data_IF_445872107360
#
_entry.id   IF_445872107360
#
_cell.length_a   1.000
_cell.length_b   1.000
_cell.length_c   1.000
_cell.angle_alpha   90.00
_cell.angle_beta   90.00
_cell.angle_gamma   90.00
#
_symmetry.space_group_name_H-M   'P 1'
#
loop_
_entity.id
_entity.type
_entity.pdbx_description
1 polymer ?
#
# COMPACT_ATOMS: atom_id res chain seq x y z
N UNK A 1 -7.33 -41.43 24.50
CA UNK A 1 -6.32 -40.86 24.03
C UNK A 1 -7.33 -39.78 22.70
N UNK A 2 -8.25 -39.81 22.39
CA UNK A 2 -8.37 -39.24 21.46
C UNK A 2 -9.79 -38.09 21.67
N UNK A 3 -10.17 -38.51 22.85
CA UNK A 3 -11.46 -37.45 23.25
C UNK A 3 -10.71 -35.76 23.38
N UNK A 4 -9.04 -35.85 23.64
CA UNK A 4 -8.42 -34.42 23.70
C UNK A 4 -8.48 -33.80 21.92
N UNK A 5 -8.28 -34.23 21.07
CA UNK A 5 -8.32 -33.90 20.03
C UNK A 5 -9.07 -32.98 19.20
N UNK A 6 -10.48 -33.38 19.87
CA UNK A 6 -11.14 -32.47 19.10
C UNK A 6 -11.06 -30.82 19.35
N UNK A 7 -10.66 -30.61 20.78
CA UNK A 7 -10.55 -29.45 21.08
C UNK A 7 -9.49 -28.48 20.90
N UNK A 8 -8.27 -29.26 21.02
CA UNK A 8 -6.89 -29.11 20.14
C UNK A 8 -7.81 -28.60 18.57
N UNK A 9 -8.42 -29.18 17.95
CA UNK A 9 -8.73 -28.84 16.64
C UNK A 9 -9.95 -27.68 16.50
N UNK A 10 -10.47 -27.98 17.69
CA UNK A 10 -11.64 -26.45 17.59
C UNK A 10 -11.34 -25.10 17.62
N UNK A 11 -9.58 -25.20 19.01
CA UNK A 11 -9.09 -24.15 19.10
C UNK A 11 -8.05 -23.93 18.63
N UNK A 12 -7.32 -24.31 17.61
CA UNK A 12 -6.74 -24.05 16.54
C UNK A 12 -7.59 -23.71 15.18
N UNK A 13 -9.27 -23.75 15.16
CA UNK A 13 -9.83 -23.21 14.08
C UNK A 13 -10.14 -21.72 14.57
N UNK A 14 -10.51 -21.85 15.87
CA UNK A 14 -11.07 -20.41 16.48
C UNK A 14 -10.01 -19.79 16.39
N UNK A 15 -8.30 -20.06 16.74
CA UNK A 15 -7.25 -18.75 16.21
C UNK A 15 -6.60 -18.71 15.15
N UNK A 16 -7.09 -19.48 14.01
CA UNK A 16 -6.86 -19.33 12.65
C UNK A 16 -8.00 -18.44 12.04
N UNK A 17 -9.35 -18.90 12.06
CA UNK A 17 -10.27 -17.70 11.88
C UNK A 17 -9.88 -16.50 11.71
N UNK A 18 -9.70 -15.87 12.55
CA UNK A 18 -8.84 -14.60 12.60
C UNK A 18 -8.01 -13.91 11.09
N UNK A 19 -7.46 -14.94 11.23
CA UNK A 19 -6.03 -14.82 10.33
C UNK A 19 -6.56 -15.19 8.53
N UNK A 20 -7.79 -14.51 8.17
CA UNK A 20 -8.03 -14.57 6.91
C UNK A 20 -7.18 -13.31 6.53
N UNK A 21 -6.28 -13.53 5.51
CA UNK A 21 -5.56 -12.65 5.03
C UNK A 21 -6.29 -11.38 4.93
N UNK A 22 -5.42 -10.40 5.54
CA UNK A 22 -6.02 -9.03 5.92
C UNK A 22 -5.55 -8.06 4.54
N UNK A 23 -7.44 -8.11 3.83
CA UNK A 23 -7.11 -6.96 3.04
C UNK A 23 -6.07 -5.69 2.64
N UNK A 24 -5.64 -5.27 3.60
CA UNK A 24 -4.62 -4.39 3.52
C UNK A 24 -3.57 -4.00 2.45
N UNK A 25 -2.88 -5.15 2.26
CA UNK A 25 -2.27 -5.64 1.03
C UNK A 25 -2.55 -6.34 -0.35
N UNK A 26 -4.08 -5.70 -0.57
CA UNK A 26 -5.01 -6.34 -1.72
C UNK A 26 -4.54 -6.09 -2.98
N UNK A 27 -3.80 -4.77 -2.69
CA UNK A 27 -3.69 -4.09 -4.45
C UNK A 27 -1.85 -4.10 -4.34
N UNK A 28 -1.31 -4.93 -5.61
CA UNK A 28 0.53 -4.67 -5.68
C UNK A 28 -0.12 -3.66 -6.99
N UNK A 29 0.83 -2.77 -6.70
CA UNK A 29 1.14 -2.07 -7.77
C UNK A 29 2.59 -2.47 -8.48
N UNK A 30 2.55 -3.18 -9.29
CA UNK A 30 3.61 -3.40 -10.76
C UNK A 30 3.91 -2.57 -11.84
N UNK A 31 5.07 -3.25 -12.39
CA UNK A 31 5.49 -2.46 -13.88
C UNK A 31 6.87 -1.79 -13.76
N UNK A 32 7.42 -1.07 -14.56
CA UNK A 32 8.40 -0.19 -15.15
C UNK A 32 8.16 1.30 -14.45
N UNK A 33 9.51 1.30 -14.46
CA UNK A 33 9.80 3.16 -14.16
C UNK A 33 9.14 3.90 -15.11
N UNK A 34 7.84 4.72 -13.99
CA UNK A 34 6.53 5.69 -14.52
C UNK A 34 7.23 6.52 -15.53
N UNK A 35 8.46 7.00 -16.08
CA UNK A 35 9.39 8.02 -17.07
C UNK A 35 8.88 7.40 -18.71
N UNK A 36 8.61 6.20 -18.96
CA UNK A 36 8.30 5.27 -19.76
C UNK A 36 7.38 6.15 -20.96
N UNK A 37 7.23 6.38 -21.53
CA UNK A 37 6.52 7.23 -22.70
C UNK A 37 5.39 6.35 -23.62
N UNK A 38 5.97 4.94 -23.92
CA UNK A 38 5.50 3.68 -24.78
C UNK A 38 4.21 3.70 -24.39
N UNK A 39 3.13 3.98 -25.10
CA UNK A 39 1.85 3.62 -24.61
C UNK A 39 1.14 1.98 -23.86
N UNK A 40 2.18 1.32 -24.37
CA UNK A 40 1.76 -0.15 -24.41
C UNK A 40 2.80 -0.62 -22.58
N UNK A 41 3.69 0.50 -22.45
CA UNK A 41 4.50 0.02 -21.19
C UNK A 41 4.10 0.68 -20.04
N UNK A 42 3.81 0.45 -18.43
CA UNK A 42 3.78 1.53 -17.84
C UNK A 42 3.22 0.62 -16.77
N UNK A 43 2.71 1.09 -15.42
CA UNK A 43 2.51 0.79 -14.26
C UNK A 43 1.59 -0.37 -14.24
N UNK A 44 1.25 -0.98 -13.28
CA UNK A 44 -0.10 -2.10 -13.79
C UNK A 44 -0.85 -2.61 -11.82
N UNK A 45 -1.89 -2.43 -11.43
CA UNK A 45 -2.55 -2.82 -10.36
C UNK A 45 -3.01 -4.57 -10.46
N UNK A 46 -2.35 -5.55 -10.07
CA UNK A 46 -2.80 -6.64 -9.34
C UNK A 46 -3.53 -6.29 -8.26
N UNK A 47 -4.76 -6.80 -8.10
CA UNK A 47 -5.48 -6.71 -7.34
C UNK A 47 -6.04 -8.44 -6.94
N UNK A 48 -5.96 -8.94 -5.11
CA UNK A 48 -6.31 -9.81 -5.29
C UNK A 48 -7.58 -10.09 -4.44
N UNK A 49 -8.84 -9.81 -4.84
CA UNK A 49 -9.67 -10.15 -4.42
C UNK A 49 -10.43 -11.68 -4.15
N UNK A 50 -10.92 -11.91 -3.06
CA UNK A 50 -11.14 -13.37 -2.02
C UNK A 50 -10.97 -14.70 -3.30
N UNK A 51 -11.81 -13.93 -4.63
CA UNK A 51 -12.49 -15.43 -5.75
C UNK A 51 -11.48 -15.08 -6.44
N UNK A 52 -10.78 -14.01 -6.96
CA UNK A 52 -10.13 -14.30 -8.52
C UNK A 52 -9.07 -12.83 -8.18
N UNK A 53 -8.04 -13.28 -8.68
CA UNK A 53 -6.83 -12.16 -8.91
C UNK A 53 -7.44 -11.17 -10.31
N UNK A 54 -7.34 -9.83 -10.51
CA UNK A 54 -7.85 -9.02 -11.42
C UNK A 54 -6.45 -8.15 -11.74
N UNK A 55 -6.30 -7.84 -13.23
CA UNK A 55 -5.22 -7.12 -13.87
C UNK A 55 -5.96 -5.74 -14.21
N UNK A 56 -5.26 -4.59 -13.63
CA UNK A 56 -6.27 -3.41 -14.35
C UNK A 56 -4.29 -2.43 -14.42
N UNK A 57 -4.35 -2.48 -15.89
CA UNK A 57 -3.48 -1.86 -16.66
C UNK A 57 -3.76 -0.17 -16.21
N UNK A 58 -2.21 0.47 -15.93
CA UNK A 58 -2.74 2.30 -16.33
C UNK A 58 -2.32 2.88 -16.79
N UNK A 59 -2.95 3.86 -17.88
CA UNK A 59 -2.94 4.04 -19.10
C UNK A 59 -1.65 5.11 -19.04
N UNK A 60 -0.86 5.46 -18.12
CA UNK A 60 0.23 6.08 -17.93
C UNK A 60 0.91 6.02 -16.94
N UNK A 61 2.47 5.80 -17.26
CA UNK A 61 3.21 5.66 -15.77
C UNK A 61 3.66 6.76 -14.66
N UNK A 62 2.36 6.83 -13.83
CA UNK A 62 2.99 7.81 -12.45
C UNK A 62 3.88 7.69 -11.56
N UNK A 63 4.44 6.91 -11.58
CA UNK A 63 5.07 5.90 -9.93
C UNK A 63 6.50 5.57 -11.13
N UNK A 64 7.28 5.44 -10.29
CA UNK A 64 8.65 4.48 -10.70
C UNK A 64 8.57 3.75 -9.72
N UNK A 65 7.91 2.49 -10.06
CA UNK A 65 8.06 1.47 -9.06
C UNK A 65 8.84 0.53 -9.31
N UNK A 66 10.40 0.84 -9.90
CA UNK A 66 10.98 0.15 -9.99
C UNK A 66 12.23 -0.13 -9.09
N UNK A 67 12.23 0.49 -8.21
CA UNK A 67 13.29 0.64 -6.84
C UNK A 67 12.51 0.38 -5.01
N UNK A 68 11.41 1.27 -4.91
CA UNK A 68 10.47 0.82 -4.01
C UNK A 68 9.37 1.03 -4.49
N UNK A 69 8.15 0.40 -3.94
CA UNK A 69 6.99 -0.09 -3.89
C UNK A 69 5.78 -0.27 -2.80
N UNK A 70 5.25 0.33 -1.79
CA UNK A 70 4.18 0.44 -1.05
C UNK A 70 2.94 0.91 -1.16
N UNK A 71 1.69 0.11 -1.11
CA UNK A 71 0.51 0.54 -1.14
C UNK A 71 -0.08 0.02 0.34
N UNK A 72 -1.30 0.90 0.21
CA UNK A 72 -1.86 0.93 1.68
C UNK A 72 -3.07 0.74 1.24
N UNK A 73 -3.81 -0.82 1.86
CA UNK A 73 -4.88 -0.42 1.81
C UNK A 73 -6.02 -0.75 2.74
N UNK A 74 -7.42 0.00 2.92
CA UNK A 74 -8.15 -0.19 4.22
C UNK A 74 -8.85 -1.22 4.33
N UNK A 75 -9.45 -1.76 5.76
CA UNK A 75 -10.04 -3.11 5.82
C UNK A 75 -10.62 -3.59 4.66
N UNK A 76 -11.70 -3.13 4.15
CA UNK A 76 -12.04 -3.57 3.03
C UNK A 76 -11.61 -4.01 1.59
N UNK A 77 -10.09 -3.45 1.44
CA UNK A 77 -9.06 -3.72 0.52
C UNK A 77 -9.04 -2.91 -0.56
N UNK A 78 -9.63 -1.59 -0.28
CA UNK A 78 -9.64 -0.44 -1.26
C UNK A 78 -8.52 0.47 -0.87
N UNK A 79 -7.45 0.72 -1.94
CA UNK A 79 -6.39 1.63 -1.88
C UNK A 79 -6.76 2.88 -1.12
N UNK A 80 -5.79 2.92 -0.63
CA UNK A 80 -6.17 4.20 0.19
C UNK A 80 -5.09 5.05 0.10
N UNK A 81 -3.99 4.75 -0.19
CA UNK A 81 -2.59 5.40 -1.13
C UNK A 81 -1.39 4.63 -1.29
N UNK A 82 -0.46 4.93 -2.11
CA UNK A 82 0.82 4.22 -2.60
C UNK A 82 1.97 5.23 -2.28
N UNK A 83 3.11 4.76 -2.71
CA UNK A 83 4.34 5.42 -2.75
C UNK A 83 5.69 4.77 -3.79
N UNK A 84 6.41 5.22 -4.19
CA UNK A 84 7.42 4.96 -5.08
C UNK A 84 8.93 5.18 -4.43
N UNK A 85 8.30 5.53 -3.17
CA UNK A 85 9.97 6.27 -2.57
C UNK A 85 10.30 7.73 -2.35
N UNK A 86 9.94 8.29 -4.00
CA UNK A 86 10.15 9.82 -3.82
C UNK A 86 8.36 10.26 -3.67
N UNK A 87 7.64 10.22 -4.37
CA UNK A 87 6.19 10.71 -3.88
C UNK A 87 5.30 9.78 -3.36
N UNK A 88 4.20 10.70 -2.60
CA UNK A 88 2.86 9.70 -2.34
C UNK A 88 1.66 9.93 -2.87
N UNK A 89 1.29 8.83 -3.67
CA UNK A 89 0.13 8.50 -4.49
C UNK A 89 -1.10 8.97 -3.64
N UNK A 90 -1.97 9.46 -3.66
CA UNK A 90 -3.65 8.90 -3.04
C UNK A 90 -4.09 8.27 -3.65
N UNK A 91 -5.42 7.42 -3.97
CA UNK A 91 -6.36 6.47 -4.14
C UNK A 91 -6.77 6.70 -5.62
N UNK A 92 -6.85 8.31 -5.65
CA UNK A 92 -7.37 9.01 -7.26
C UNK A 92 -5.47 8.33 -8.44
N UNK A 93 -4.40 7.90 -7.81
CA UNK A 93 -3.28 8.06 -8.41
C UNK A 93 -2.74 9.45 -9.10
N UNK A 94 -2.91 10.47 -7.92
CA UNK A 94 -2.83 11.93 -8.00
C UNK A 94 -1.80 11.67 -6.86
N UNK A 95 -0.40 12.72 -7.06
CA UNK A 95 0.43 13.31 -5.93
C UNK A 95 -0.35 13.83 -4.64
N UNK A 96 0.29 13.36 -3.69
CA UNK A 96 -0.30 14.13 -2.24
C UNK A 96 0.24 15.77 -2.41
N UNK A 97 -0.31 16.59 -1.75
CA UNK A 97 0.05 17.89 -1.43
C UNK A 97 1.21 17.68 -0.07
N UNK A 98 2.84 18.22 -0.14
CA UNK A 98 3.42 18.33 1.10
C UNK A 98 3.77 16.94 1.07
N UNK A 99 4.07 16.22 0.12
CA UNK A 99 4.68 15.14 -0.02
C UNK A 99 6.33 14.88 -1.07
N UNK A 100 5.82 15.85 -1.31
CA UNK A 100 7.21 15.66 -2.16
C UNK A 100 8.84 16.19 -2.20
N UNK A 101 8.80 15.95 -0.40
CA UNK A 101 10.08 16.05 0.11
C UNK A 101 10.20 14.83 0.89
N UNK A 102 9.59 13.11 0.68
CA UNK A 102 9.69 12.20 1.12
C UNK A 102 11.59 12.01 1.26
N UNK A 103 12.27 12.34 -0.04
CA UNK A 103 13.49 12.29 0.08
C UNK A 103 14.12 13.77 -0.18
N UNK A 104 15.20 13.64 0.72
CA UNK A 104 16.01 14.85 0.81
C UNK A 104 17.39 15.01 0.20
N UNK A 105 17.93 15.29 -0.78
CA UNK A 105 18.86 15.21 -1.23
C UNK A 105 18.93 14.62 -2.58
N UNK A 106 20.46 15.37 -3.67
CA UNK A 106 20.71 15.08 -4.83
C UNK A 106 20.73 13.54 -4.88
N UNK A 107 21.00 12.64 -4.53
CA UNK A 107 20.90 11.47 -4.44
C UNK A 107 19.62 10.31 -4.28
N UNK A 108 18.65 11.30 -4.29
CA UNK A 108 17.48 10.50 -4.14
C UNK A 108 17.16 9.15 -4.77
N UNK A 109 18.08 8.69 -6.13
CA UNK A 109 17.18 7.64 -6.51
C UNK A 109 18.08 6.23 -5.55
N UNK A 110 19.62 6.78 -4.83
CA UNK A 110 20.13 5.29 -3.66
C UNK A 110 19.72 5.42 -2.63
N UNK A 111 18.57 6.33 -2.01
CA UNK A 111 18.57 6.45 -0.77
C UNK A 111 17.07 6.90 -0.89
N UNK A 112 16.37 6.15 -1.58
CA UNK A 112 14.76 6.12 -1.39
C UNK A 112 14.39 5.00 -0.03
N UNK A 113 13.62 5.85 0.78
CA UNK A 113 12.78 5.30 1.90
C UNK A 113 12.69 3.91 1.46
N UNK A 114 12.37 2.90 1.70
CA UNK A 114 11.77 1.12 1.37
C UNK A 114 10.77 1.00 2.51
N UNK A 115 10.68 2.24 3.36
CA UNK A 115 9.52 1.53 4.35
C UNK A 115 9.41 3.08 4.78
N UNK A 116 7.79 2.80 4.87
CA UNK A 116 6.99 3.44 5.30
C UNK A 116 5.86 3.60 6.96
N UNK A 117 6.06 4.15 7.51
CA UNK A 117 5.22 4.52 8.23
C UNK A 117 4.33 5.37 8.44
N UNK A 118 2.99 5.05 8.29
CA UNK A 118 1.65 5.95 8.50
C UNK A 118 1.33 5.98 10.14
N UNK A 119 1.17 7.43 10.44
CA UNK A 119 0.87 7.72 12.09
C UNK A 119 -0.56 8.28 11.67
N UNK A 120 -1.73 8.07 12.67
CA UNK A 120 -2.96 8.26 12.45
C UNK A 120 -2.87 10.07 13.00
N UNK A 121 -3.54 10.95 12.11
CA UNK A 121 -3.43 12.73 12.23
C UNK A 121 -3.79 12.35 13.94
N UNK A 122 -3.29 12.61 14.71
CA UNK A 122 -4.19 13.58 16.00
C UNK A 122 -4.55 14.57 16.11
N UNK A 123 -4.61 15.05 14.88
CA UNK A 123 -5.67 16.73 15.01
C UNK A 123 -6.80 16.65 15.03
N UNK A 124 -7.41 16.48 16.34
CA UNK A 124 -8.80 17.28 16.61
C UNK A 124 -10.35 16.50 15.95
N UNK A 125 -10.46 15.56 17.15
CA UNK A 125 -12.07 15.23 16.88
C UNK A 125 -13.15 16.45 16.95
N UNK A 126 -12.90 17.38 15.44
CA UNK A 126 -14.15 18.00 15.37
C UNK A 126 -14.96 17.66 14.09
N UNK A 127 -16.07 17.17 14.45
CA UNK A 127 -16.95 16.51 13.52
C UNK A 127 -17.04 17.39 12.57
N UNK A 128 -15.98 16.76 11.23
CA UNK A 128 -16.63 16.49 9.35
C UNK A 128 -14.98 16.16 9.13
N UNK A 129 -15.15 14.40 8.41
CA UNK A 129 -14.01 14.04 7.62
C UNK A 129 -13.09 13.94 8.10
N UNK A 130 -12.59 12.97 8.33
CA UNK A 130 -11.38 12.87 8.87
C UNK A 130 -10.23 12.41 7.39
N UNK A 131 -9.40 13.47 7.80
CA UNK A 131 -7.91 13.59 6.96
C UNK A 131 -6.69 12.87 7.43
N UNK A 132 -6.86 11.99 6.82
CA UNK A 132 -5.29 11.36 7.00
C UNK A 132 -4.75 11.83 6.91
N UNK A 133 -3.49 12.88 7.51
CA UNK A 133 -2.73 13.56 7.79
C UNK A 133 -1.10 12.29 7.94
N UNK A 134 -0.33 12.26 6.75
CA UNK A 134 0.55 10.99 7.05
C UNK A 134 1.41 11.97 7.63
N UNK A 135 2.10 11.67 9.07
CA UNK A 135 3.34 11.61 9.36
C UNK A 135 4.61 10.49 8.87
N UNK A 136 5.55 11.06 8.41
CA UNK A 136 6.29 9.72 7.46
C UNK A 136 7.31 9.82 8.03
N UNK A 137 8.41 8.87 8.98
CA UNK A 137 9.09 8.59 9.27
C UNK A 137 10.14 7.67 8.04
N UNK A 138 11.34 8.19 7.80
CA UNK A 138 12.23 7.68 6.85
C UNK A 138 13.57 6.49 8.02
N UNK A 139 13.47 5.23 7.78
CA UNK A 139 14.27 4.56 8.24
C UNK A 139 14.97 3.94 7.65
N UNK A 140 16.40 4.81 6.99
CA UNK A 140 17.42 4.39 6.00
C UNK A 140 18.04 2.83 6.77
#
# INVERSE_FOLDING_TARGET
MVKNFWYILILHICFTAPCLSQKHDNIWLIGYGGRNTHPEYGNAFLQFPLDTSTFQKEPMGRADTDFTNIAMCNEEGALQFYTDGLFLYNKLHQNMAGTDSLTHGELAYFDTPQKLVVLPNQTIKTNTSSFMSVLIFLVV
#
